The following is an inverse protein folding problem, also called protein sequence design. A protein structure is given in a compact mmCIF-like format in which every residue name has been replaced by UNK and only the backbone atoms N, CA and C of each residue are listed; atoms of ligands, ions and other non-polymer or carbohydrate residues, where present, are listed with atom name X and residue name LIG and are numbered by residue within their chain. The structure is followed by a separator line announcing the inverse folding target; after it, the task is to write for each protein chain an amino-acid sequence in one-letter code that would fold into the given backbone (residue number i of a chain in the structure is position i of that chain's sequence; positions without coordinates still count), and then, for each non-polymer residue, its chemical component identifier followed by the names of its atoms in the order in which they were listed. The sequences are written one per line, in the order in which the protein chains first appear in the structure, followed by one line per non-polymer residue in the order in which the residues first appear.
data_IF_065348248588
#
_entry.id   IF_065348248588
#
_cell.length_a   1.000
_cell.length_b   1.000
_cell.length_c   1.000
_cell.angle_alpha   90.00
_cell.angle_beta   90.00
_cell.angle_gamma   90.00
#
_symmetry.space_group_name_H-M   'P 1'
#
loop_
_entity.id
_entity.type
_entity.pdbx_description
1 polymer ?
#
# COMPACT_ATOMS: atom_id res chain seq x y z
N UNK A 1 5.06 -7.90 -10.15
CA UNK A 1 5.33 -7.87 -8.81
C UNK A 1 6.13 -6.28 -8.94
N UNK A 2 7.61 -6.23 -9.83
CA UNK A 2 8.31 -5.24 -10.21
C UNK A 2 7.73 -3.73 -10.04
N UNK A 3 6.35 -3.56 -10.50
CA UNK A 3 5.91 -2.19 -10.37
C UNK A 3 5.85 -2.03 -8.99
N UNK A 4 5.14 -2.70 -8.39
CA UNK A 4 4.96 -2.61 -6.60
C UNK A 4 6.04 -2.23 -6.05
N UNK A 5 6.70 -2.74 -6.05
CA UNK A 5 8.53 -2.58 -5.42
C UNK A 5 8.99 -1.44 -5.75
N UNK A 6 8.81 -0.77 -7.13
CA UNK A 6 9.28 0.23 -7.62
C UNK A 6 8.38 1.12 -6.47
N UNK A 7 7.22 1.16 -6.67
CA UNK A 7 6.31 2.27 -5.89
C UNK A 7 6.15 1.96 -4.62
N UNK A 8 7.00 1.15 -3.78
CA UNK A 8 6.88 1.13 -2.25
C UNK A 8 8.31 1.06 -1.92
N UNK A 9 9.06 -0.20 -1.86
CA UNK A 9 10.53 -0.11 -1.97
C UNK A 9 11.48 0.30 -2.06
N UNK A 10 11.31 0.38 -3.34
CA UNK A 10 12.42 1.29 -4.11
C UNK A 10 12.11 3.13 -3.80
N UNK A 11 10.82 3.19 -3.62
CA UNK A 11 10.74 5.04 -3.99
C UNK A 11 11.09 5.28 -2.42
N UNK A 12 10.93 4.02 -1.03
CA UNK A 12 11.56 4.63 -0.23
C UNK A 12 13.35 4.75 0.12
N UNK A 13 13.20 4.01 -0.52
CA UNK A 13 15.13 3.91 -0.90
C UNK A 13 15.35 5.57 -1.06
N UNK A 14 14.93 5.48 -2.67
CA UNK A 14 14.96 7.43 -3.02
C UNK A 14 14.42 8.14 -2.28
N UNK A 15 13.57 8.21 -1.45
CA UNK A 15 13.27 9.02 -0.84
C UNK A 15 14.00 9.27 0.55
N UNK A 16 15.00 8.30 0.86
CA UNK A 16 15.62 8.25 2.04
C UNK A 16 14.99 8.32 3.00
N UNK A 17 13.80 7.19 3.18
CA UNK A 17 12.68 6.88 4.43
C UNK A 17 12.80 5.49 4.26
N UNK A 18 13.85 4.89 5.63
CA UNK A 18 13.63 4.05 5.69
C UNK A 18 12.48 3.17 6.63
N UNK A 19 12.02 3.72 7.39
CA UNK A 19 10.55 4.11 7.88
C UNK A 19 9.68 3.79 7.25
N UNK A 20 9.68 3.85 5.59
CA UNK A 20 8.34 3.54 4.50
C UNK A 20 8.54 2.64 3.60
N UNK A 21 7.59 1.86 2.86
CA UNK A 21 8.20 1.20 2.08
C UNK A 21 8.11 -0.12 2.04
N UNK A 22 7.74 -1.01 3.22
CA UNK A 22 7.70 -2.21 3.66
C UNK A 22 6.68 -2.60 4.99
N UNK A 23 6.18 -3.55 5.01
CA UNK A 23 5.23 -4.36 5.92
C UNK A 23 5.84 -4.84 7.06
N UNK A 24 6.90 -4.26 7.75
CA UNK A 24 7.19 -4.50 8.75
C UNK A 24 7.31 -3.83 10.27
N UNK A 25 7.60 -4.35 11.36
CA UNK A 25 7.54 -4.30 12.22
C UNK A 25 8.73 -2.66 12.94
N UNK A 26 8.21 -1.54 13.31
CA UNK A 26 9.39 -0.29 13.81
C UNK A 26 8.96 0.35 12.16
N UNK A 27 8.29 0.11 10.98
CA UNK A 27 8.14 0.86 10.02
C UNK A 27 6.72 2.00 10.08
N UNK A 28 6.33 2.80 9.80
CA UNK A 28 5.42 3.53 9.55
C UNK A 28 3.72 2.91 8.91
N UNK A 29 2.74 2.88 9.80
CA UNK A 29 1.36 2.06 9.45
C UNK A 29 0.75 2.60 8.05
N UNK A 30 1.61 2.61 7.03
CA UNK A 30 1.14 3.01 5.60
C UNK A 30 1.01 1.78 5.04
N UNK A 31 -0.81 1.42 4.74
CA UNK A 31 -1.14 0.81 4.13
C UNK A 31 -2.41 0.94 3.32
N UNK A 32 -2.23 0.18 2.09
CA UNK A 32 -3.45 0.39 1.00
C UNK A 32 -3.82 -1.32 0.89
N UNK A 33 -4.94 -1.72 1.25
CA UNK A 33 -6.07 -2.76 0.93
C UNK A 33 -6.80 -2.59 -0.53
N UNK A 34 -6.40 -3.29 -1.22
CA UNK A 34 -7.01 -3.65 -2.63
C UNK A 34 -7.93 -4.43 -2.45
N UNK A 35 -9.10 -4.59 -3.26
CA UNK A 35 -9.97 -5.64 -3.48
C UNK A 35 -9.70 -6.25 -4.93
N UNK A 36 -9.78 -7.72 -4.41
CA UNK A 36 -8.24 -8.62 -6.01
C UNK A 36 -6.77 -8.83 -5.71
N UNK A 37 -6.43 -9.38 -6.74
CA UNK A 37 -5.17 -9.57 -6.50
C UNK A 37 -4.08 -8.91 -7.96
N UNK A 38 -3.56 -7.63 -7.17
CA UNK A 38 -2.87 -7.11 -7.92
C UNK A 38 -1.57 -7.53 -8.85
N UNK A 39 -1.26 -8.46 -8.23
CA UNK A 39 0.00 -9.01 -9.04
C UNK A 39 -0.55 -9.86 -10.36
N UNK A 40 -1.85 -10.23 -10.41
CA UNK A 40 -2.67 -10.73 -11.34
C UNK A 40 -3.41 -9.73 -12.62
N UNK A 41 -3.27 -8.82 -11.81
CA UNK A 41 -4.20 -7.22 -12.56
C UNK A 41 -3.92 -5.85 -12.09
N UNK A 42 -2.93 -5.98 -12.25
CA UNK A 42 -2.37 -4.35 -11.54
C UNK A 42 -3.45 -3.07 -11.94
N UNK A 43 -4.69 -3.03 -12.84
CA UNK A 43 -4.92 -1.75 -13.15
C UNK A 43 -6.20 -1.94 -12.19
N UNK A 44 -6.43 -2.79 -11.31
CA UNK A 44 -7.03 -2.69 -9.38
C UNK A 44 -6.73 -1.35 -9.09
N UNK A 45 -5.03 -0.77 -8.57
CA UNK A 45 -4.58 0.06 -8.58
C UNK A 45 -5.11 1.48 -8.83
N UNK A 46 -5.71 1.39 -9.90
CA UNK A 46 -6.35 2.56 -10.69
C UNK A 46 -7.62 2.88 -10.16
N UNK A 47 -8.75 1.55 -9.67
CA UNK A 47 -10.04 1.66 -9.21
C UNK A 47 -9.93 2.30 -7.89
N UNK A 48 -10.28 3.69 -7.49
CA UNK A 48 -10.93 3.91 -6.18
C UNK A 48 -11.94 3.24 -5.36
N UNK A 49 -12.54 2.66 -6.10
CA UNK A 49 -13.73 1.64 -5.89
C UNK A 49 -13.18 0.12 -5.08
N UNK A 50 -11.87 0.31 -6.27
CA UNK A 50 -11.37 -1.48 -5.56
C UNK A 50 -10.36 -1.11 -4.15
N UNK A 51 -9.40 -0.13 -4.07
CA UNK A 51 -8.99 0.50 -2.79
C UNK A 51 -9.89 0.42 -1.18
N UNK A 52 -10.07 -0.44 -0.58
CA UNK A 52 -10.75 -0.90 0.01
C UNK A 52 -10.41 -0.71 1.81
N UNK A 53 -9.09 -0.36 2.24
CA UNK A 53 -8.58 0.03 3.45
C UNK A 53 -7.59 1.07 2.83
N UNK A 54 -7.21 2.10 3.43
CA UNK A 54 -6.06 3.23 3.42
C UNK A 54 -6.02 3.44 4.66
N UNK A 55 -4.73 2.96 5.22
CA UNK A 55 -3.77 3.52 6.53
C UNK A 55 -2.76 4.44 6.17
N UNK A 56 -2.43 5.13 6.82
CA UNK A 56 -1.57 6.17 6.79
C UNK A 56 -1.11 6.58 8.39
N UNK A 57 -0.01 6.50 8.11
CA UNK A 57 0.91 6.85 10.12
C UNK A 57 0.35 6.01 10.62
N UNK A 58 -0.40 4.52 10.84
CA UNK A 58 -1.12 3.92 11.55
C UNK A 58 -2.57 4.13 12.27
N UNK A 59 -3.05 5.37 11.33
CA UNK A 59 -4.54 5.95 11.41
C UNK A 59 -5.14 5.41 10.05
N UNK A 60 -6.60 5.12 10.43
CA UNK A 60 -7.89 4.51 9.46
C UNK A 60 -7.82 5.84 8.67
N UNK A 61 -8.07 6.06 7.32
CA UNK A 61 -8.81 6.54 6.38
C UNK A 61 -9.30 6.44 5.37
N UNK A 62 -9.57 4.90 5.26
CA UNK A 62 -10.82 4.23 4.87
C UNK A 62 -10.11 2.74 5.40
N UNK A 63 -11.91 2.02 5.58
CA UNK A 63 -12.08 0.85 6.23
C UNK A 63 -13.83 0.44 5.99
N UNK A 64 -13.09 -0.40 4.98
CA UNK A 64 -13.95 -1.27 4.10
C UNK A 64 -13.56 -2.67 3.91
N UNK A 65 -13.17 -3.18 4.89
CA UNK A 65 -12.71 -4.50 4.56
C UNK A 65 -13.33 -5.58 5.83
N UNK A 66 -14.78 -4.96 6.54
CA UNK A 66 -15.51 -5.30 7.10
C UNK A 66 -16.83 -5.18 6.77
N UNK A 67 -17.13 -5.97 6.34
CA UNK A 67 -19.11 -5.91 5.76
C UNK A 67 -18.83 -7.44 5.99
#
# INVERSE_FOLDING_TARGET
MEAIVCATGRAAECMQRPDLGALEPGRLGDVVGVEGDPLSDIKLLQGRDKIKLIMKDGEFYKQKLVE
#
